data_IF_413993838549
#
_entry.id   IF_413993838549
#
_cell.length_a   1.000
_cell.length_b   1.000
_cell.length_c   1.000
_cell.angle_alpha   90.00
_cell.angle_beta   90.00
_cell.angle_gamma   90.00
#
_symmetry.space_group_name_H-M   'P 1'
#
loop_
_entity.id
_entity.type
_entity.pdbx_description
1 polymer ?
#
# COMPACT_ATOMS: atom_id res chain seq x y z
N UNK A 1 61.99 -5.39 -45.42
CA UNK A 1 61.22 -6.40 -44.36
C UNK A 1 60.67 -5.46 -44.25
N UNK A 2 59.03 -5.95 -44.25
CA UNK A 2 58.12 -5.10 -43.54
C UNK A 2 57.76 -5.65 -42.85
N UNK A 3 57.44 -4.62 -40.92
CA UNK A 3 56.83 -5.30 -40.00
C UNK A 3 55.46 -5.10 -40.31
N UNK A 4 54.73 -5.88 -39.74
CA UNK A 4 53.50 -6.08 -39.72
C UNK A 4 52.94 -5.72 -38.18
N UNK A 5 52.30 -4.38 -38.30
CA UNK A 5 51.26 -4.30 -36.97
C UNK A 5 50.19 -5.08 -36.81
N UNK A 6 49.87 -5.33 -35.92
CA UNK A 6 49.01 -6.54 -35.44
C UNK A 6 47.87 -5.16 -34.62
N UNK A 7 46.48 -5.01 -35.01
CA UNK A 7 45.63 -3.86 -34.17
C UNK A 7 45.05 -4.73 -32.81
N UNK A 8 45.28 -3.90 -31.69
CA UNK A 8 44.79 -4.19 -31.04
C UNK A 8 43.11 -4.04 -30.47
N UNK A 9 42.75 -5.40 -30.36
CA UNK A 9 41.21 -5.34 -30.31
C UNK A 9 41.06 -5.03 -28.63
N UNK A 10 40.95 -3.57 -28.81
CA UNK A 10 40.01 -3.40 -27.25
C UNK A 10 38.42 -3.88 -27.26
N UNK A 11 38.62 -4.67 -26.93
CA UNK A 11 36.72 -5.70 -26.68
C UNK A 11 36.19 -4.91 -25.85
N UNK A 12 35.29 -4.36 -26.30
CA UNK A 12 34.43 -3.21 -24.81
C UNK A 12 33.95 -4.68 -23.85
N UNK A 13 35.07 -3.79 -22.41
CA UNK A 13 34.20 -4.12 -21.46
C UNK A 13 32.46 -4.40 -21.19
N UNK A 14 31.44 -5.27 -21.31
CA UNK A 14 30.50 -4.55 -21.19
C UNK A 14 30.40 -4.51 -19.42
N UNK A 15 30.05 -3.07 -19.22
CA UNK A 15 29.82 -2.99 -17.83
C UNK A 15 28.93 -3.31 -17.85
N UNK A 16 28.82 -4.28 -16.53
CA UNK A 16 27.22 -4.81 -16.08
C UNK A 16 27.49 -4.08 -14.86
N UNK A 17 26.33 -3.14 -14.98
CA UNK A 17 25.82 -1.85 -13.97
C UNK A 17 25.15 -2.87 -13.25
N UNK A 18 25.28 -2.85 -11.77
CA UNK A 18 24.51 -3.44 -10.96
C UNK A 18 24.24 -2.10 -10.12
N UNK A 19 23.12 -2.56 -9.03
CA UNK A 19 22.67 -1.26 -8.42
C UNK A 19 23.33 -0.77 -7.11
N UNK A 20 24.96 -1.78 -7.17
CA UNK A 20 25.88 -1.71 -6.13
C UNK A 20 27.43 -2.08 -7.07
N UNK A 21 28.34 -1.68 -6.13
CA UNK A 21 30.04 -2.06 -6.69
C UNK A 21 30.35 -3.56 -7.00
N UNK A 22 29.85 -4.23 -7.57
CA UNK A 22 30.28 -5.67 -7.83
C UNK A 22 32.07 -5.68 -7.85
N UNK A 23 33.10 -4.52 -7.45
CA UNK A 23 33.86 -4.88 -6.69
C UNK A 23 34.19 -5.02 -5.57
N UNK A 24 33.27 -4.92 -4.91
CA UNK A 24 33.54 -5.50 -3.31
C UNK A 24 32.20 -6.30 -3.37
N UNK A 25 31.70 -7.23 -4.10
CA UNK A 25 30.32 -8.29 -3.56
C UNK A 25 31.09 -9.31 -3.26
N UNK A 26 30.67 -9.49 -1.71
CA UNK A 26 31.10 -10.93 -1.07
C UNK A 26 30.29 -11.65 -1.05
N UNK A 27 28.71 -11.73 -0.87
CA UNK A 27 27.78 -12.65 -0.50
C UNK A 27 27.59 -13.79 -1.86
N UNK A 28 27.08 -14.55 -1.67
CA UNK A 28 26.66 -15.40 -2.90
C UNK A 28 25.57 -14.39 -4.18
N UNK A 29 24.67 -14.21 -3.85
CA UNK A 29 23.72 -13.44 -4.01
C UNK A 29 24.46 -12.17 -4.75
N UNK A 30 24.74 -11.56 -4.45
CA UNK A 30 25.78 -10.44 -5.07
C UNK A 30 26.44 -10.82 -5.62
N UNK A 31 27.62 -11.96 -5.95
CA UNK A 31 28.00 -12.50 -6.81
C UNK A 31 27.60 -13.28 -8.32
N UNK A 32 26.22 -13.67 -7.67
CA UNK A 32 25.67 -13.84 -8.86
C UNK A 32 24.84 -13.02 -9.46
N UNK A 33 24.62 -11.66 -8.96
CA UNK A 33 24.12 -10.75 -9.75
C UNK A 33 24.93 -10.26 -10.76
N UNK A 34 26.45 -9.64 -9.86
CA UNK A 34 27.42 -9.18 -10.52
C UNK A 34 27.92 -10.27 -11.88
N UNK A 35 27.67 -11.25 -11.68
CA UNK A 35 28.63 -12.75 -12.83
C UNK A 35 27.13 -12.39 -13.85
N UNK A 36 26.01 -12.46 -14.03
CA UNK A 36 24.66 -12.84 -14.65
C UNK A 36 24.30 -11.42 -15.62
N UNK A 37 23.83 -11.00 -16.75
CA UNK A 37 23.91 -10.09 -17.46
C UNK A 37 22.56 -9.81 -17.19
N UNK A 38 21.57 -10.60 -17.06
CA UNK A 38 19.83 -10.63 -16.89
C UNK A 38 20.09 -10.30 -15.49
N UNK A 39 20.87 -11.11 -13.91
CA UNK A 39 20.15 -10.56 -12.61
C UNK A 39 20.86 -9.22 -12.72
N UNK A 40 21.83 -8.83 -13.24
CA UNK A 40 22.43 -7.34 -13.17
C UNK A 40 21.43 -6.48 -13.85
N UNK A 41 20.44 -6.68 -15.01
CA UNK A 41 19.55 -5.90 -15.15
C UNK A 41 18.09 -5.84 -14.32
N UNK A 42 18.27 -7.05 -13.42
CA UNK A 42 17.13 -6.99 -12.86
C UNK A 42 17.33 -6.44 -10.85
N UNK A 43 18.39 -6.18 -11.06
CA UNK A 43 18.53 -5.91 -10.00
C UNK A 43 18.49 -4.05 -10.02
N UNK A 44 18.82 -3.48 -11.15
CA UNK A 44 18.69 -1.84 -11.30
C UNK A 44 17.58 -1.95 -11.72
N UNK A 45 16.65 -2.72 -12.13
CA UNK A 45 15.07 -2.16 -12.51
C UNK A 45 14.49 -2.25 -11.09
N UNK A 46 14.62 -3.22 -10.30
CA UNK A 46 14.51 -3.29 -8.94
C UNK A 46 14.77 -2.10 -8.66
N UNK A 47 15.77 -1.19 -7.97
CA UNK A 47 16.30 -0.34 -7.44
C UNK A 47 15.39 1.26 -7.95
N UNK A 48 15.48 0.83 -9.39
CA UNK A 48 14.58 2.06 -10.00
C UNK A 48 13.37 2.21 -9.68
N UNK A 49 12.57 1.20 -9.65
CA UNK A 49 11.42 0.80 -9.33
C UNK A 49 10.91 0.95 -7.84
N UNK A 50 11.83 0.62 -7.07
CA UNK A 50 12.07 0.87 -5.66
C UNK A 50 12.10 2.10 -5.23
N UNK A 51 12.93 3.00 -6.25
CA UNK A 51 13.17 4.63 -5.86
C UNK A 51 11.70 5.11 -6.21
N UNK A 52 11.62 5.30 -7.21
CA UNK A 52 10.02 5.23 -8.04
C UNK A 52 8.67 5.24 -6.36
N UNK A 53 8.25 4.35 -6.18
CA UNK A 53 7.47 4.37 -5.30
C UNK A 53 8.27 5.08 -3.99
N UNK A 54 9.28 5.05 -3.58
CA UNK A 54 9.76 5.75 -2.33
C UNK A 54 9.64 7.43 -2.44
N UNK A 55 9.83 7.89 -3.65
CA UNK A 55 9.66 9.35 -3.70
C UNK A 55 8.31 9.45 -4.04
N UNK A 56 7.24 8.61 -3.86
CA UNK A 56 5.86 8.83 -4.42
C UNK A 56 5.05 8.66 -2.94
N UNK A 57 5.92 8.19 -2.27
CA UNK A 57 5.33 8.00 -0.76
C UNK A 57 4.94 9.32 0.34
N UNK A 58 4.26 9.04 1.21
CA UNK A 58 3.99 9.96 2.29
C UNK A 58 5.10 10.34 2.92
N UNK A 59 5.16 11.59 3.40
CA UNK A 59 6.43 12.15 4.22
C UNK A 59 6.27 11.20 5.59
N UNK A 60 7.23 10.77 6.46
CA UNK A 60 7.13 9.81 7.38
C UNK A 60 6.85 8.60 7.94
N UNK A 61 6.39 8.34 6.44
CA UNK A 61 5.74 6.89 6.44
C UNK A 61 7.46 5.91 5.48
N UNK A 62 8.03 5.34 6.55
CA UNK A 62 9.16 4.39 6.29
C UNK A 62 8.86 3.10 5.92
N UNK A 63 7.21 2.54 5.70
CA UNK A 63 6.78 1.15 5.76
C UNK A 63 7.63 0.02 4.74
N UNK A 64 7.49 1.43 3.51
CA UNK A 64 8.10 0.78 2.34
C UNK A 64 9.56 0.45 2.48
N UNK A 65 10.21 1.08 2.99
CA UNK A 65 11.52 1.05 3.32
C UNK A 65 12.30 -0.02 4.30
N UNK A 66 11.55 -0.07 5.55
CA UNK A 66 11.45 -1.32 6.26
C UNK A 66 10.88 -2.06 5.59
N UNK A 67 10.30 -2.64 4.44
CA UNK A 67 9.70 -3.73 4.07
C UNK A 67 10.68 -4.36 2.93
N UNK A 68 11.31 -3.11 2.25
CA UNK A 68 12.32 -3.22 1.55
C UNK A 68 13.79 -4.33 2.05
N UNK A 69 14.02 -3.24 3.21
CA UNK A 69 15.11 -4.00 3.65
C UNK A 69 14.91 -5.40 4.58
N UNK A 70 14.08 -5.63 4.61
CA UNK A 70 13.80 -7.24 5.08
C UNK A 70 13.76 -8.04 4.52
N UNK A 71 12.95 -7.62 3.01
CA UNK A 71 12.67 -8.43 2.08
C UNK A 71 14.22 -8.56 1.28
N UNK A 72 15.45 -7.91 1.32
CA UNK A 72 16.98 -7.91 1.53
C UNK A 72 17.32 -9.13 1.99
N UNK A 73 17.20 -8.52 3.03
CA UNK A 73 17.64 -9.32 4.45
C UNK A 73 16.89 -11.00 4.17
N UNK A 74 15.71 -11.20 4.10
CA UNK A 74 15.05 -12.13 3.39
C UNK A 74 15.60 -13.48 2.34
N UNK A 75 15.87 -12.27 1.48
CA UNK A 75 16.19 -13.09 -0.06
C UNK A 75 17.68 -13.36 -0.35
N UNK A 76 18.68 -12.52 0.33
CA UNK A 76 19.88 -13.30 0.84
C UNK A 76 19.92 -14.52 1.93
N UNK A 77 19.30 -14.83 2.50
CA UNK A 77 19.43 -15.96 3.83
C UNK A 77 18.40 -17.05 2.81
N UNK A 78 17.07 -16.97 2.06
CA UNK A 78 16.76 -18.20 1.13
C UNK A 78 17.31 -18.25 0.36
N UNK A 79 18.51 -17.62 -0.51
CA UNK A 79 18.60 -17.48 -1.78
C UNK A 79 20.21 -18.44 -1.71
N UNK A 80 20.99 -17.81 -0.93
CA UNK A 80 22.56 -18.23 -0.40
C UNK A 80 22.15 -20.13 -0.02
N UNK A 81 21.49 -20.47 0.82
CA UNK A 81 21.40 -21.67 0.69
C UNK A 81 20.75 -22.50 -0.04
N UNK A 82 21.05 -22.37 -1.40
CA UNK A 82 20.34 -23.11 -2.16
C UNK A 82 21.50 -23.43 -3.07
N UNK A 83 21.50 -24.71 -4.42
CA UNK A 83 22.09 -24.57 -4.70
C UNK A 83 21.95 -24.33 -6.44
N UNK A 84 20.80 -23.48 -6.76
CA UNK A 84 20.43 -23.08 -7.62
C UNK A 84 20.26 -20.96 -7.14
N UNK A 85 21.13 -20.50 -6.90
CA UNK A 85 21.03 -19.21 -6.58
C UNK A 85 20.58 -18.38 -7.71
N UNK A 86 21.09 -18.36 -8.86
CA UNK A 86 20.85 -17.51 -9.50
C UNK A 86 19.10 -17.75 -9.73
N UNK A 87 18.40 -18.66 -9.74
CA UNK A 87 17.19 -18.87 -10.17
C UNK A 87 16.74 -18.47 -8.72
N UNK A 88 17.18 -19.05 -7.61
CA UNK A 88 16.25 -18.35 -6.56
C UNK A 88 16.25 -16.73 -7.03
N UNK A 89 17.41 -16.33 -6.82
CA UNK A 89 17.30 -14.74 -6.77
C UNK A 89 16.34 -14.28 -7.71
N UNK A 90 16.28 -14.87 -8.82
CA UNK A 90 15.51 -14.13 -10.34
C UNK A 90 14.03 -14.12 -10.40
N UNK A 91 13.59 -15.04 -9.42
CA UNK A 91 12.29 -15.57 -9.08
C UNK A 91 12.03 -14.37 -7.84
N UNK A 92 12.52 -14.23 -6.86
CA UNK A 92 12.41 -13.55 -5.72
C UNK A 92 12.12 -12.02 -6.05
N UNK A 93 13.21 -11.45 -7.04
CA UNK A 93 13.53 -10.26 -7.44
C UNK A 93 11.86 -10.00 -8.55
N UNK A 94 11.53 -10.88 -9.45
CA UNK A 94 10.53 -11.13 -9.92
C UNK A 94 9.34 -10.84 -9.30
N UNK A 95 9.15 -11.30 -7.93
CA UNK A 95 7.89 -11.14 -7.64
C UNK A 95 8.03 -10.06 -6.66
N UNK A 96 9.13 -9.08 -6.33
CA UNK A 96 9.37 -8.29 -5.74
C UNK A 96 8.52 -7.17 -6.50
N UNK A 97 9.40 -7.22 -7.65
CA UNK A 97 9.08 -6.22 -8.39
C UNK A 97 7.49 -5.76 -8.74
N UNK A 98 7.22 -7.44 -9.02
CA UNK A 98 5.11 -7.33 -9.29
C UNK A 98 4.74 -6.80 -7.95
N UNK A 99 5.02 -6.65 -6.55
CA UNK A 99 4.96 -6.18 -5.84
C UNK A 99 4.81 -4.76 -6.00
N UNK A 100 5.85 -4.14 -6.18
CA UNK A 100 6.39 -2.60 -6.40
C UNK A 100 5.73 -2.33 -7.47
N UNK A 101 5.24 -3.00 -8.19
CA UNK A 101 4.49 -2.37 -9.56
C UNK A 101 3.28 -2.55 -9.57
N UNK A 102 2.44 -2.91 -8.74
CA UNK A 102 1.72 -2.88 -8.03
C UNK A 102 1.18 -1.76 -7.00
N UNK A 103 1.88 -0.83 -6.90
CA UNK A 103 1.66 0.23 -6.02
C UNK A 103 1.84 1.47 -6.90
N UNK A 104 0.38 2.43 -6.54
CA UNK A 104 0.27 3.78 -7.50
C UNK A 104 1.80 4.71 -7.64
N UNK A 105 1.42 4.93 -8.52
CA UNK A 105 2.95 6.34 -9.28
C UNK A 105 2.16 7.13 -9.81
N UNK A 106 2.94 8.28 -9.84
CA UNK A 106 2.71 9.96 -10.20
C UNK A 106 2.68 9.64 -12.07
N UNK A 107 1.89 9.83 -13.03
CA UNK A 107 1.63 9.86 -14.24
C UNK A 107 2.12 11.74 -14.45
N UNK A 108 2.74 11.88 -16.12
CA UNK A 108 3.00 13.34 -16.82
C UNK A 108 1.71 13.60 -17.33
N UNK A 109 0.98 12.43 -18.06
CA UNK A 109 -0.15 12.84 -18.80
C UNK A 109 -1.32 12.23 -18.19
N UNK A 110 -2.53 12.72 -18.76
CA UNK A 110 -4.07 12.89 -18.63
C UNK A 110 -4.57 11.28 -19.61
N UNK A 111 -5.51 10.58 -18.69
CA UNK A 111 -5.59 9.31 -20.14
C UNK A 111 -6.48 10.27 -21.52
N UNK A 112 -6.93 9.04 -22.31
CA UNK A 112 -7.15 10.18 -23.28
C UNK A 112 -9.09 9.68 -23.37
N UNK A 113 -9.04 8.44 -22.52
CA UNK A 113 -10.39 7.70 -22.71
C UNK A 113 -11.46 8.24 -21.62
N UNK A 114 -12.81 8.41 -21.94
CA UNK A 114 -13.37 8.61 -21.39
C UNK A 114 -13.84 8.85 -19.37
N UNK A 115 -13.60 9.55 -18.69
CA UNK A 115 -13.36 9.40 -17.81
C UNK A 115 -15.04 9.43 -16.83
N UNK A 116 -14.75 8.92 -15.50
CA UNK A 116 -16.10 8.86 -14.68
C UNK A 116 -15.86 9.65 -13.74
N UNK A 117 -17.04 10.50 -13.34
CA UNK A 117 -17.13 12.01 -12.56
C UNK A 117 -17.09 11.04 -11.10
N UNK A 118 -16.24 11.43 -10.30
CA UNK A 118 -16.33 11.22 -8.84
C UNK A 118 -16.49 12.82 -8.23
N UNK A 119 -17.00 13.74 -8.54
CA UNK A 119 -17.33 15.00 -8.24
C UNK A 119 -18.20 15.09 -6.84
N UNK A 120 -19.34 14.35 -6.97
CA UNK A 120 -19.68 14.12 -5.03
C UNK A 120 -18.74 13.60 -3.99
N UNK A 121 -17.56 13.27 -3.98
CA UNK A 121 -16.88 12.67 -3.01
C UNK A 121 -16.12 13.76 -1.94
N UNK A 122 -15.74 14.78 -2.90
CA UNK A 122 -15.04 15.55 -2.11
C UNK A 122 -15.82 17.04 -2.40
N UNK A 123 -15.81 18.06 -1.34
CA UNK A 123 -15.96 19.64 -1.38
C UNK A 123 -15.01 20.45 -2.12
N UNK A 124 -13.67 19.85 -2.08
CA UNK A 124 -12.83 21.08 -2.90
C UNK A 124 -12.33 20.22 -3.75
N UNK A 125 -12.56 18.91 -4.22
CA UNK A 125 -11.49 18.60 -5.33
C UNK A 125 -12.79 17.50 -6.20
N UNK A 126 -12.35 17.71 -7.61
CA UNK A 126 -13.13 16.77 -8.31
C UNK A 126 -12.29 15.44 -8.86
N UNK A 127 -12.57 14.26 -8.51
CA UNK A 127 -12.10 13.33 -9.06
C UNK A 127 -12.40 12.39 -10.23
N UNK A 128 -11.63 12.40 -11.12
CA UNK A 128 -11.90 12.12 -12.57
C UNK A 128 -11.35 10.08 -13.22
N UNK A 129 -12.12 9.25 -12.40
CA UNK A 129 -11.34 8.24 -12.58
C UNK A 129 -11.73 7.37 -13.88
N UNK A 130 -10.47 7.39 -14.61
CA UNK A 130 -10.73 6.85 -16.21
C UNK A 130 -9.90 5.01 -15.69
N UNK A 131 -11.06 4.34 -16.42
CA UNK A 131 -10.41 2.76 -16.12
C UNK A 131 -9.63 2.47 -17.46
N UNK A 132 -8.57 1.67 -17.83
CA UNK A 132 -8.52 0.79 -19.17
C UNK A 132 -9.15 0.32 -19.43
N UNK A 133 -9.87 -0.55 -19.24
CA UNK A 133 -11.16 -1.44 -19.66
C UNK A 133 -12.26 -0.99 -19.17
N UNK A 134 -13.73 -0.41 -20.13
CA UNK A 134 -14.51 -0.05 -19.55
C UNK A 134 -15.58 -0.93 -19.14
N UNK A 135 -16.01 0.15 -17.71
CA UNK A 135 -17.08 -1.16 -16.64
C UNK A 135 -18.36 -1.05 -17.16
N UNK A 136 -19.16 -1.83 -17.16
CA UNK A 136 -20.64 -1.68 -17.99
C UNK A 136 -21.38 -2.65 -16.48
N UNK A 137 -20.35 -3.33 -15.76
CA UNK A 137 -21.27 -4.35 -14.62
C UNK A 137 -21.79 -3.31 -13.36
N UNK A 138 -22.04 -3.87 -12.39
CA UNK A 138 -22.54 -3.36 -10.98
C UNK A 138 -21.15 -3.01 -10.42
N UNK A 139 -20.11 -4.26 -10.80
CA UNK A 139 -18.50 -4.32 -10.03
C UNK A 139 -17.97 -4.64 -11.05
N UNK A 140 -16.43 -4.27 -10.88
CA UNK A 140 -15.46 -4.35 -11.86
C UNK A 140 -14.34 -4.21 -11.08
N UNK A 141 -13.60 -4.92 -11.48
CA UNK A 141 -12.12 -4.90 -11.00
C UNK A 141 -10.54 -4.32 -12.05
N UNK A 142 -9.87 -3.39 -12.05
CA UNK A 142 -9.08 -3.22 -13.08
C UNK A 142 -7.88 -2.18 -13.00
N UNK A 143 -7.37 -2.04 -13.93
CA UNK A 143 -6.51 -0.50 -13.93
C UNK A 143 -6.96 0.68 -14.34
N UNK A 144 -5.95 1.56 -13.97
CA UNK A 144 -6.88 2.60 -14.67
C UNK A 144 -6.09 3.99 -14.23
N UNK A 145 -6.54 4.92 -14.60
CA UNK A 145 -5.59 6.21 -13.41
C UNK A 145 -7.00 6.75 -12.84
N UNK A 146 -6.63 8.13 -11.79
CA UNK A 146 -7.18 8.98 -10.98
C UNK A 146 -6.63 10.52 -11.64
N UNK A 147 -7.54 11.49 -12.45
CA UNK A 147 -7.09 12.86 -12.27
C UNK A 147 -8.04 13.56 -11.40
N UNK A 148 -7.14 14.17 -10.17
CA UNK A 148 -7.39 14.68 -9.68
C UNK A 148 -7.25 16.51 -9.51
N UNK A 149 -8.49 17.01 -9.83
CA UNK A 149 -8.95 18.48 -9.93
C UNK A 149 -9.05 19.49 -8.68
N UNK A 150 -8.47 20.65 -8.44
CA UNK A 150 -8.84 21.58 -7.21
C UNK A 150 -10.10 22.24 -8.20
N UNK A 151 -11.32 22.38 -7.38
CA UNK A 151 -12.99 22.97 -8.13
C UNK A 151 -12.46 24.08 -8.13
N UNK A 152 -12.46 24.84 -7.37
CA UNK A 152 -11.80 25.87 -7.60
C UNK A 152 -11.16 26.91 -8.54
N UNK A 153 -10.18 26.02 -9.41
CA UNK A 153 -9.26 25.99 -9.91
C UNK A 153 -9.41 26.00 -11.65
N UNK A 154 -10.20 24.81 -11.59
CA UNK A 154 -10.98 23.98 -12.87
C UNK A 154 -9.44 23.21 -13.77
N UNK A 155 -8.35 23.23 -13.16
CA UNK A 155 -6.92 22.59 -13.45
C UNK A 155 -6.78 21.26 -12.82
N UNK A 156 -5.94 20.13 -13.46
CA UNK A 156 -5.38 18.84 -12.98
C UNK A 156 -4.45 19.81 -11.77
N UNK A 157 -4.67 18.87 -10.79
CA UNK A 157 -3.49 19.03 -10.09
C UNK A 157 -2.75 17.98 -9.61
N UNK A 158 -3.07 16.85 -10.01
CA UNK A 158 -2.51 15.78 -10.09
C UNK A 158 -2.79 14.54 -10.79
N UNK A 159 -2.36 13.49 -11.97
CA UNK A 159 -2.78 12.19 -11.92
C UNK A 159 -2.09 10.89 -11.84
N UNK A 160 -2.85 10.17 -11.30
CA UNK A 160 -2.11 9.07 -10.18
C UNK A 160 -2.50 7.73 -11.61
N UNK A 161 -1.36 7.05 -11.38
CA UNK A 161 -1.89 5.53 -11.77
C UNK A 161 -1.79 4.61 -10.98
N UNK A 162 -3.27 4.10 -11.09
CA UNK A 162 -3.76 3.09 -10.49
C UNK A 162 -3.38 1.58 -10.93
N UNK A 163 -2.79 0.47 -10.26
CA UNK A 163 -2.54 -0.61 -10.87
C UNK A 163 -3.86 -1.79 -10.46
N UNK A 164 -4.51 -1.13 -9.96
CA UNK A 164 -6.18 -1.60 -9.20
C UNK A 164 -6.98 -0.87 -8.97
N UNK A 165 -8.01 -0.79 -8.79
CA UNK A 165 -9.30 -0.10 -8.88
C UNK A 165 -10.65 -1.14 -8.77
N UNK A 166 -11.14 -1.17 -7.89
CA UNK A 166 -12.37 -1.82 -7.57
C UNK A 166 -13.85 -1.34 -7.60
N UNK A 167 -14.61 -1.05 -8.61
CA UNK A 167 -15.64 0.23 -8.62
C UNK A 167 -16.91 -0.85 -8.28
N UNK A 168 -17.44 -0.16 -7.30
CA UNK A 168 -19.11 -0.75 -6.83
C UNK A 168 -20.16 0.53 -7.85
N UNK A 169 -20.95 0.30 -8.20
CA UNK A 169 -21.98 1.66 -8.56
C UNK A 169 -23.47 1.06 -7.62
N UNK A 170 -23.89 1.50 -7.60
CA UNK A 170 -25.71 2.10 -6.72
C UNK A 170 -26.73 1.46 -8.31
N UNK A 171 -27.70 1.09 -7.64
CA UNK A 171 -28.89 0.37 -8.65
C UNK A 171 -29.09 1.44 -9.42
N UNK A 172 -28.72 2.22 -9.65
CA UNK A 172 -28.97 3.67 -10.18
C UNK A 172 -27.63 3.97 -11.26
N UNK A 173 -27.10 3.27 -11.16
CA UNK A 173 -25.57 2.88 -12.41
C UNK A 173 -24.35 3.88 -11.70
N UNK A 174 -24.43 4.57 -10.73
CA UNK A 174 -24.11 5.91 -10.55
C UNK A 174 -23.18 5.20 -9.51
N UNK A 175 -21.45 5.67 -9.70
CA UNK A 175 -20.57 5.40 -8.86
C UNK A 175 -20.66 5.30 -7.13
N UNK A 176 -20.14 4.25 -6.06
CA UNK A 176 -20.64 4.70 -4.83
C UNK A 176 -19.16 5.62 -4.22
N UNK A 177 -19.35 6.55 -3.77
CA UNK A 177 -18.44 7.40 -3.12
C UNK A 177 -18.38 7.70 -1.52
N UNK A 178 -17.83 7.84 -0.71
CA UNK A 178 -17.88 7.96 0.85
C UNK A 178 -19.18 7.12 1.42
N UNK A 179 -18.59 5.85 0.88
CA UNK A 179 -19.60 4.59 1.51
C UNK A 179 -18.39 3.49 2.13
N UNK A 180 -18.47 3.49 3.36
CA UNK A 180 -17.42 2.52 4.42
C UNK A 180 -18.27 1.64 5.43
N UNK A 181 -19.51 1.67 4.79
CA UNK A 181 -20.03 0.74 5.87
C UNK A 181 -20.00 -1.07 6.16
N UNK A 182 -19.47 -1.57 7.00
CA UNK A 182 -19.21 -3.09 7.11
C UNK A 182 -20.31 -3.81 6.67
N UNK A 183 -19.88 -4.89 5.23
CA UNK A 183 -20.82 -6.18 5.11
C UNK A 183 -21.51 -5.69 3.62
N UNK A 184 -21.27 -3.97 4.06
CA UNK A 184 -21.85 -3.46 2.21
C UNK A 184 -20.97 -2.85 1.01
N UNK A 185 -21.42 -2.65 -0.22
CA UNK A 185 -20.60 -2.03 -0.79
C UNK A 185 -20.13 -1.08 -0.61
N UNK A 186 -18.79 -0.75 -0.61
CA UNK A 186 -17.95 0.20 -0.08
C UNK A 186 -17.56 0.99 -1.21
N UNK A 187 -17.22 2.32 -1.43
CA UNK A 187 -17.25 2.99 -2.53
C UNK A 187 -15.64 2.99 -2.76
N UNK A 188 -15.71 2.70 -4.53
CA UNK A 188 -14.65 3.48 -5.26
C UNK A 188 -13.45 4.51 -4.73
N UNK A 189 -14.13 5.88 -3.80
CA UNK A 189 -13.33 6.68 -3.42
C UNK A 189 -14.06 6.91 -2.23
N UNK A 190 -13.02 7.12 -0.65
CA UNK A 190 -13.45 7.63 0.18
C UNK A 190 -12.47 9.13 0.60
N UNK A 191 -13.03 10.11 0.36
CA UNK A 191 -12.56 11.03 1.53
C UNK A 191 -12.96 11.61 2.05
N UNK A 192 -11.62 11.98 3.09
CA UNK A 192 -11.54 12.66 5.10
C UNK A 192 -10.19 13.16 5.32
N UNK A 193 -10.17 13.94 6.41
CA UNK A 193 -8.96 14.86 6.51
C UNK A 193 -8.68 13.03 7.80
N UNK A 194 -7.45 12.23 7.20
CA UNK A 194 -6.78 10.74 7.91
C UNK A 194 -5.67 11.78 8.62
N UNK A 195 -4.82 12.14 8.35
CA UNK A 195 -3.28 12.40 9.19
C UNK A 195 -4.06 13.40 10.37
N UNK A 196 -5.05 14.19 10.20
CA UNK A 196 -5.83 15.14 10.84
C UNK A 196 -5.10 16.40 10.65
N UNK A 197 -4.67 16.80 9.81
CA UNK A 197 -4.05 18.56 9.11
C UNK A 197 -4.54 19.68 8.73
N UNK A 198 -5.85 19.30 8.77
CA UNK A 198 -7.01 20.38 8.08
C UNK A 198 -7.25 20.11 6.55
N UNK A 199 -6.01 19.08 6.12
CA UNK A 199 -6.36 19.10 4.50
C UNK A 199 -7.49 17.97 4.60
N UNK A 200 -7.84 18.13 3.03
CA UNK A 200 -8.68 16.62 2.73
C UNK A 200 -7.94 15.63 1.68
N UNK A 201 -7.83 14.12 2.48
CA UNK A 201 -7.04 13.70 1.93
C UNK A 201 -8.06 12.35 1.34
N UNK A 202 -7.83 11.06 0.75
CA UNK A 202 -8.56 10.52 -0.02
C UNK A 202 -7.89 8.82 -0.39
N UNK A 203 -8.81 7.89 -0.63
CA UNK A 203 -8.57 6.43 -0.60
C UNK A 203 -9.45 6.18 -1.70
N UNK A 204 -8.54 4.97 -2.64
CA UNK A 204 -9.11 4.45 -3.66
C UNK A 204 -9.27 2.95 -3.22
N UNK A 205 -10.86 2.27 -3.67
CA UNK A 205 -10.44 0.80 -3.30
C UNK A 205 -9.72 0.23 -4.35
N UNK A 206 -8.71 -0.89 -4.04
CA UNK A 206 -8.10 -1.11 -5.07
C UNK A 206 -8.31 -2.79 -4.90
N UNK A 207 -9.30 -2.88 -4.72
CA UNK A 207 -9.16 -4.90 -4.85
C UNK A 207 -10.50 -5.16 -3.36
N UNK A 208 -10.37 -6.39 -3.59
CA UNK A 208 -10.73 -7.29 -2.33
C UNK A 208 -9.82 -7.95 -1.79
N UNK A 209 -8.61 -7.46 -1.39
CA UNK A 209 -7.61 -7.78 -0.58
C UNK A 209 -7.25 -7.99 0.54
N UNK A 210 -8.35 -7.45 1.14
CA UNK A 210 -8.83 -7.23 3.07
C UNK A 210 -8.73 -8.97 3.49
N UNK A 211 -8.64 -8.60 4.98
CA UNK A 211 -9.55 -9.91 5.64
C UNK A 211 -10.92 -10.17 4.99
N UNK A 212 -10.81 -11.29 4.99
CA UNK A 212 -11.83 -12.63 4.47
C UNK A 212 -11.76 -12.16 2.76
N UNK A 213 -11.37 -11.31 2.14
CA UNK A 213 -11.93 -11.18 0.80
C UNK A 213 -12.43 -9.75 0.78
N UNK A 214 -12.21 -8.97 2.13
CA UNK A 214 -13.08 -7.41 2.13
C UNK A 214 -11.99 -6.77 1.29
N UNK A 215 -12.64 -5.35 0.93
CA UNK A 215 -12.13 -4.41 0.40
C UNK A 215 -10.69 -4.27 0.94
N UNK A 216 -9.93 -3.83 -0.05
CA UNK A 216 -8.79 -3.25 0.20
C UNK A 216 -8.35 -1.65 -0.47
N UNK A 217 -7.82 -0.48 0.12
CA UNK A 217 -7.49 0.41 -0.39
C UNK A 217 -6.04 1.27 -0.47
N UNK A 218 -6.01 1.64 -1.37
CA UNK A 218 -4.84 2.82 -1.61
C UNK A 218 -4.89 4.14 -0.63
N UNK A 219 -4.09 4.33 0.12
CA UNK A 219 -4.54 5.56 0.78
C UNK A 219 -3.68 6.85 0.66
N UNK A 220 -4.21 7.88 0.06
CA UNK A 220 -3.48 9.26 -0.31
C UNK A 220 -3.41 10.68 0.38
N UNK A 221 -2.45 10.86 1.23
CA UNK A 221 -2.52 12.07 2.17
C UNK A 221 -2.15 13.35 1.72
N UNK A 222 -2.53 14.15 1.60
CA UNK A 222 -2.64 15.61 0.63
C UNK A 222 -0.72 15.98 1.45
N UNK A 223 0.17 16.21 0.77
CA UNK A 223 1.05 16.93 1.07
C UNK A 223 1.09 18.31 0.60
N UNK A 224 0.81 19.51 1.94
CA UNK A 224 1.12 20.84 1.71
C UNK A 224 1.75 21.55 1.15
N UNK A 225 3.26 21.08 1.63
CA UNK A 225 4.57 21.66 0.70
C UNK A 225 5.06 21.18 -0.29
N UNK A 226 4.47 20.08 -0.95
CA UNK A 226 4.94 19.84 -1.89
C UNK A 226 3.32 20.25 -3.25
N UNK A 227 2.35 20.16 -2.23
CA UNK A 227 1.43 20.39 -3.06
C UNK A 227 0.24 19.46 -3.71
N UNK A 228 0.58 18.04 -3.53
CA UNK A 228 0.54 17.14 -4.46
C UNK A 228 0.00 15.72 -3.18
N UNK A 229 -0.81 14.93 -3.30
CA UNK A 229 -1.11 14.05 -2.95
C UNK A 229 0.29 12.47 -2.93
N UNK A 230 0.27 11.88 -1.54
CA UNK A 230 1.48 10.95 -1.59
C UNK A 230 0.49 9.83 -1.53
N UNK A 231 1.36 8.47 -1.38
CA UNK A 231 0.86 7.25 -1.20
C UNK A 231 0.73 6.57 0.50
N UNK A 232 0.24 6.94 1.32
CA UNK A 232 0.23 6.19 2.52
C UNK A 232 0.34 4.69 3.05
N UNK A 233 1.15 4.43 3.07
CA UNK A 233 1.43 2.59 2.53
C UNK A 233 1.17 1.94 4.54
N UNK A 234 1.44 2.56 4.97
CA UNK A 234 1.13 2.38 6.39
C UNK A 234 -0.20 2.71 6.95
N UNK A 235 -1.33 3.05 5.95
CA UNK A 235 -2.75 3.57 6.29
C UNK A 235 -3.45 2.31 5.62
N UNK A 236 -3.02 2.23 4.22
CA UNK A 236 -3.23 1.22 3.01
C UNK A 236 -3.36 -0.08 3.59
N UNK A 237 -1.73 -0.80 4.24
CA UNK A 237 -1.87 -2.02 5.01
C UNK A 237 -2.85 -2.28 5.80
N UNK A 238 -2.96 -0.92 6.61
CA UNK A 238 -3.66 -1.22 8.10
C UNK A 238 -5.14 -1.65 7.87
N UNK A 239 -5.84 -1.38 6.87
CA UNK A 239 -7.07 -1.64 5.88
C UNK A 239 -6.68 -3.17 5.43
N UNK A 240 -6.07 -3.30 5.03
CA UNK A 240 -5.52 -4.53 3.95
C UNK A 240 -5.40 -5.64 5.22
N UNK A 241 -5.28 -5.35 6.57
CA UNK A 241 -5.14 -6.46 7.76
C UNK A 241 -6.34 -6.36 8.80
N UNK A 242 -7.39 -5.27 8.05
CA UNK A 242 -8.64 -5.01 9.48
C UNK A 242 -9.68 -5.78 8.06
N UNK A 243 -10.84 -5.34 9.12
CA UNK A 243 -12.28 -5.85 7.90
C UNK A 243 -13.21 -4.52 6.88
N UNK A 244 -12.27 -4.08 5.94
CA UNK A 244 -12.54 -2.94 5.37
C UNK A 244 -11.75 -1.35 5.88
N UNK A 245 -12.47 -0.46 5.56
CA UNK A 245 -12.25 0.70 5.64
C UNK A 245 -12.44 1.36 6.99
N UNK A 246 -11.02 2.36 7.89
CA UNK A 246 -11.44 2.66 8.94
C UNK A 246 -12.40 4.17 8.96
N UNK A 247 -12.65 3.98 10.35
CA UNK A 247 -13.93 4.86 10.45
C UNK A 247 -12.95 6.33 11.02
N UNK A 248 -13.09 7.67 10.95
CA UNK A 248 -12.49 8.92 11.40
C UNK A 248 -13.29 9.84 12.33
N UNK A 249 -12.69 9.81 13.64
CA UNK A 249 -13.31 10.39 14.87
C UNK A 249 -12.57 11.66 14.23
N UNK A 250 -12.73 13.06 13.82
CA UNK A 250 -12.59 13.96 14.14
C UNK A 250 -12.07 14.91 15.19
N UNK A 251 -12.88 14.29 16.19
CA UNK A 251 -13.05 14.86 16.81
C UNK A 251 -12.06 14.66 18.36
N UNK A 252 -11.90 13.28 18.25
CA UNK A 252 -10.97 12.50 19.40
C UNK A 252 -9.46 12.72 18.03
N UNK A 253 -9.35 12.87 16.77
CA UNK A 253 -8.39 12.71 16.19
C UNK A 253 -7.85 11.59 15.94
N UNK A 254 -8.54 10.34 15.97
CA UNK A 254 -8.58 8.55 16.11
C UNK A 254 -8.76 8.15 14.56
N UNK A 255 -8.01 7.76 14.08
CA UNK A 255 -8.39 6.54 13.19
C UNK A 255 -8.78 5.17 13.84
N UNK A 256 -9.81 4.51 13.46
CA UNK A 256 -10.56 3.26 14.17
C UNK A 256 -10.66 1.98 13.30
N UNK A 257 -10.18 0.63 13.32
CA UNK A 257 -10.58 -0.25 12.54
C UNK A 257 -11.42 -1.56 13.49
N UNK A 258 -11.58 -2.56 12.89
CA UNK A 258 -12.24 -3.56 13.55
C UNK A 258 -11.46 -4.85 12.79
N UNK A 259 -10.89 -5.98 13.37
CA UNK A 259 -10.85 -7.14 13.37
C UNK A 259 -11.19 -8.08 13.61
N UNK A 260 -11.92 -9.41 13.26
CA UNK A 260 -12.23 -10.44 13.70
C UNK A 260 -11.23 -11.80 13.59
N UNK A 261 -11.62 -12.82 13.89
CA UNK A 261 -11.16 -14.20 13.76
C UNK A 261 -12.82 -14.79 13.04
N UNK A 262 -12.62 -16.45 12.69
CA UNK A 262 -13.78 -16.49 11.93
C UNK A 262 -15.06 -17.33 12.99
N UNK A 263 -14.34 -17.07 14.28
CA UNK A 263 -15.87 -17.89 14.94
C UNK A 263 -15.93 -16.64 16.28
N UNK A 264 -14.94 -16.07 16.84
CA UNK A 264 -15.11 -15.95 17.82
C UNK A 264 -14.55 -15.00 18.49
N UNK A 265 -13.18 -14.33 18.15
CA UNK A 265 -12.53 -12.88 18.60
C UNK A 265 -12.82 -11.64 17.38
N UNK A 266 -12.88 -10.72 18.06
CA UNK A 266 -13.37 -9.17 17.55
C UNK A 266 -11.93 -8.38 18.47
N UNK A 267 -11.65 -7.67 17.53
CA UNK A 267 -10.83 -6.55 18.11
C UNK A 267 -11.04 -5.10 17.54
N UNK A 268 -11.32 -4.15 18.11
CA UNK A 268 -11.63 -2.32 18.04
C UNK A 268 -10.29 -2.16 18.19
N UNK A 269 -9.94 -0.94 17.03
CA UNK A 269 -8.39 -0.57 17.32
C UNK A 269 -8.72 0.97 17.15
N UNK A 270 -8.06 1.74 17.80
CA UNK A 270 -8.03 3.26 17.75
C UNK A 270 -6.95 3.95 17.53
N UNK A 271 -6.46 4.69 16.66
CA UNK A 271 -4.64 4.57 16.44
C UNK A 271 -4.62 6.83 16.01
N UNK A 272 -3.65 6.87 17.15
CA UNK A 272 -2.78 8.18 16.94
C UNK A 272 -2.14 7.79 15.51
N UNK A 273 -2.44 9.34 15.07
CA UNK A 273 -1.45 9.31 13.50
C UNK A 273 -0.75 10.01 13.82
N UNK A 274 1.41 9.91 13.61
CA UNK A 274 2.04 10.15 13.84
C UNK A 274 2.73 10.22 12.55
N UNK A 275 3.18 11.80 11.55
CA UNK A 275 4.18 11.77 9.86
C UNK A 275 3.26 11.10 9.54
N UNK A 276 1.74 10.80 9.15
CA UNK A 276 1.36 10.10 8.33
C UNK A 276 1.21 8.78 8.49
N UNK A 277 1.69 8.30 9.80
CA UNK A 277 1.67 6.76 10.41
C UNK A 277 0.60 6.24 11.42
N UNK A 278 -0.06 5.12 11.65
CA UNK A 278 -0.84 4.89 12.19
C UNK A 278 -0.35 4.08 13.34
N UNK A 279 -0.13 4.95 14.67
CA UNK A 279 -0.10 4.00 15.51
C UNK A 279 -1.01 3.86 16.73
N UNK A 280 -1.01 2.35 16.90
CA UNK A 280 -2.16 2.25 17.66
C UNK A 280 -2.26 2.20 19.14
N UNK A 281 -2.71 2.83 19.86
CA UNK A 281 -3.22 3.36 21.18
C UNK A 281 -3.98 2.80 22.23
N UNK A 282 -5.41 2.45 21.47
CA UNK A 282 -5.98 1.58 22.09
C UNK A 282 -6.67 0.40 21.51
N UNK A 283 -7.14 -0.31 22.00
CA UNK A 283 -7.40 -2.02 21.94
C UNK A 283 -8.45 -2.45 22.32
N UNK A 284 -9.84 -2.22 22.19
CA UNK A 284 -10.68 -3.52 23.18
C UNK A 284 -10.67 -4.79 22.25
N UNK A 285 -10.25 -5.98 22.83
CA UNK A 285 -10.28 -7.34 22.45
C UNK A 285 -11.83 -7.61 22.94
N UNK A 286 -12.41 -8.42 22.37
CA UNK A 286 -13.76 -9.77 22.81
C UNK A 286 -13.22 -10.87 22.43
N UNK A 287 -12.83 -11.82 23.21
CA UNK A 287 -12.37 -12.94 22.88
C UNK A 287 -13.28 -14.11 24.02
N UNK A 288 -14.21 -14.94 22.91
CA UNK A 288 -15.00 -15.61 23.34
C UNK A 288 -14.57 -17.34 23.17
N UNK A 289 -12.67 -17.12 22.58
CA UNK A 289 -12.22 -18.90 22.57
C UNK A 289 -11.83 -19.37 23.64
N UNK A 290 -11.74 -17.96 24.79
CA UNK A 290 -11.14 -18.52 25.90
C UNK A 290 -12.17 -19.35 26.74
N UNK A 291 -12.00 -19.87 27.57
CA UNK A 291 -13.16 -21.12 28.29
C UNK A 291 -12.84 -19.56 29.38
N UNK A 292 -14.08 -19.07 29.30
CA UNK A 292 -14.56 -18.12 30.57
C UNK A 292 -15.73 -18.97 30.94
N UNK A 293 -15.75 -19.25 32.30
CA UNK A 293 -16.62 -20.52 33.05
C UNK A 293 -18.04 -20.23 32.73
N UNK A 294 -19.18 -20.73 32.31
CA UNK A 294 -20.59 -20.88 31.97
C UNK A 294 -20.44 -19.82 30.46
N UNK A 295 -19.59 -20.07 29.89
CA UNK A 295 -20.41 -19.54 27.78
C UNK A 295 -20.39 -17.94 27.76
N UNK A 296 -19.16 -17.41 28.87
CA UNK A 296 -18.85 -15.92 29.05
C UNK A 296 -17.68 -15.48 27.62
N UNK A 297 -17.54 -14.40 27.71
CA UNK A 297 -16.94 -13.76 26.57
C UNK A 297 -15.86 -12.98 27.57
N UNK A 298 -14.18 -12.71 27.25
CA UNK A 298 -13.53 -12.00 27.83
C UNK A 298 -13.50 -10.89 26.85
N UNK A 299 -13.17 -9.39 27.63
CA UNK A 299 -13.40 -8.26 26.99
C UNK A 299 -12.34 -7.70 28.07
N UNK A 300 -11.47 -7.33 27.34
CA UNK A 300 -10.23 -6.47 27.47
C UNK A 300 -9.66 -5.19 26.82
N UNK A 301 -10.07 -3.93 27.93
CA UNK A 301 -9.26 -2.65 27.45
C UNK A 301 -8.24 -2.44 27.52
N UNK A 302 -7.17 -2.01 26.41
CA UNK A 302 -6.24 -1.80 27.02
C UNK A 302 -5.37 -0.35 26.10
N UNK A 303 -4.53 0.36 26.77
CA UNK A 303 -4.26 1.82 26.50
C UNK A 303 -2.83 1.44 26.25
N UNK A 304 -2.42 2.23 25.11
CA UNK A 304 -0.67 2.62 25.28
C UNK A 304 -0.45 4.15 25.75
N UNK A 305 0.33 3.68 27.09
CA UNK A 305 0.81 4.61 27.95
C UNK A 305 2.16 4.58 27.94
N UNK A 306 3.29 5.55 28.23
CA UNK A 306 4.63 5.93 28.54
C UNK A 306 5.53 4.33 28.28
N UNK A 307 5.17 4.28 27.22
CA UNK A 307 5.86 3.14 25.95
C UNK A 307 5.41 1.49 26.55
N UNK A 308 4.22 1.71 27.20
CA UNK A 308 3.93 0.37 26.97
C UNK A 308 2.10 -0.13 27.37
N UNK A 309 1.66 -0.88 27.08
CA UNK A 309 0.62 -1.36 27.13
C UNK A 309 -0.43 -1.63 28.53
N UNK A 310 -1.28 -1.20 28.95
CA UNK A 310 -1.71 -0.84 29.89
C UNK A 310 -3.10 -1.16 30.00
N UNK A 311 -3.82 -2.56 30.75
CA UNK A 311 -4.86 -3.11 31.36
C UNK A 311 -5.44 -2.07 31.55
N UNK A 312 -6.63 -1.18 30.67
CA UNK A 312 -7.80 -0.31 31.52
C UNK A 312 -9.00 -1.25 32.04
N UNK A 313 -9.48 -2.22 31.88
CA UNK A 313 -10.22 -3.02 31.97
C UNK A 313 -10.09 -4.30 31.50
N UNK A 314 -10.64 -5.51 32.46
CA UNK A 314 -10.33 -6.57 32.31
C UNK A 314 -11.90 -7.28 32.90
N UNK A 315 -12.69 -8.01 32.13
CA UNK A 315 -13.94 -8.54 32.53
C UNK A 315 -14.87 -9.69 31.88
N UNK A 316 -15.02 -10.17 32.16
CA UNK A 316 -16.06 -11.71 31.82
C UNK A 316 -17.23 -11.12 31.57
N UNK A 317 -18.00 -11.02 30.19
CA UNK A 317 -19.78 -11.21 30.00
C UNK A 317 -20.60 -11.49 29.36
N UNK A 318 -20.97 -12.47 29.55
CA UNK A 318 -22.34 -13.47 29.00
C UNK A 318 -22.06 -13.24 27.14
N UNK A 319 -22.24 -14.15 26.76
CA UNK A 319 -21.83 -13.94 25.60
C UNK A 319 -23.27 -13.40 24.74
N UNK A 320 -23.37 -12.28 23.81
CA UNK A 320 -24.76 -12.11 24.08
C UNK A 320 -25.64 -13.03 23.08
N UNK A 321 -26.92 -13.65 22.91
CA UNK A 321 -27.48 -14.28 22.37
C UNK A 321 -27.98 -13.87 20.77
#
# INVERSE_FOLDING_TARGET
MRLVLLPLCLLPSLLQAASFDCSRAEHPVELAICGNAALSELDERLAATFQRARSFSAEGDDSLLHEQRDWLRQTRQACAAQDATERCTEQRYGGRLDDLASLPYPLTTAPTAEPLRLDRASLRYDFLLTLDEPCREQTCEGSGSLTVLHKAAGKPLQIIGLPGVFLSRSDSGEPLVNSAQLYEYQGVINVGDFNFDGAEDFAVQNGNRGSYGGPSYDVFVYDQHQQAFRYARAMSEMIASTLGFFSVDTSAQRLETFAKSGCCWHRTSRYRVEGNVPREVWRMTEDATIEAGEGGMQVDIEEWREGAWQILSSKQVPVPQ
#
